data_IF_328240424916
#
_entry.id   IF_328240424916
#
_cell.length_a   1.000
_cell.length_b   1.000
_cell.length_c   1.000
_cell.angle_alpha   90.00
_cell.angle_beta   90.00
_cell.angle_gamma   90.00
#
_symmetry.space_group_name_H-M   'P 1'
#
loop_
_entity.id
_entity.type
_entity.pdbx_description
1 polymer ?
#
# COMPACT_ATOMS: atom_id res chain seq x y z
N UNK A 1 -5.53 -14.65 -5.66
CA UNK A 1 -4.70 -14.49 -4.23
C UNK A 1 -4.93 -16.31 -3.39
N UNK A 2 -5.78 -17.67 -3.26
CA UNK A 2 -6.08 -18.01 -3.17
C UNK A 2 -4.50 -19.14 -2.57
N UNK A 3 -3.58 -19.11 -3.83
CA UNK A 3 -2.43 -19.87 -3.24
C UNK A 3 -1.36 -18.97 -2.43
N UNK A 4 -1.21 -17.27 -2.54
CA UNK A 4 -0.30 -17.05 -1.51
C UNK A 4 -1.08 -16.72 -0.14
N UNK A 5 -2.76 -16.49 -0.17
CA UNK A 5 -2.86 -16.13 1.53
C UNK A 5 -3.16 -17.41 1.91
N UNK A 6 -3.83 -18.87 1.23
CA UNK A 6 -3.42 -19.63 1.75
C UNK A 6 -2.64 -20.24 2.47
N UNK A 7 -1.43 -20.61 1.50
CA UNK A 7 -0.05 -21.24 1.76
C UNK A 7 0.29 -20.30 3.19
N UNK A 8 0.47 -18.97 3.03
CA UNK A 8 0.73 -18.08 4.00
C UNK A 8 0.32 -18.98 5.42
N UNK A 9 -1.47 -18.56 5.21
CA UNK A 9 -2.29 -18.97 6.53
C UNK A 9 -2.07 -20.47 6.72
N UNK A 10 -1.91 -21.31 5.77
CA UNK A 10 -1.38 -22.64 6.29
C UNK A 10 0.19 -23.22 7.03
N UNK A 11 0.82 -22.00 6.69
CA UNK A 11 2.26 -22.18 7.33
C UNK A 11 2.09 -21.74 8.63
N UNK A 12 1.91 -20.35 8.88
CA UNK A 12 1.41 -19.49 10.25
C UNK A 12 0.97 -20.51 11.21
N UNK A 13 -0.39 -20.98 10.79
CA UNK A 13 -1.05 -22.15 11.56
C UNK A 13 -0.19 -23.20 11.72
N UNK A 14 0.47 -24.24 10.94
CA UNK A 14 1.41 -24.96 11.18
C UNK A 14 2.43 -24.78 12.10
N UNK A 15 2.95 -23.26 11.94
CA UNK A 15 4.31 -22.94 13.01
C UNK A 15 4.16 -22.53 14.25
N UNK A 16 2.90 -21.98 14.68
CA UNK A 16 2.32 -21.85 15.83
C UNK A 16 1.37 -22.54 16.64
N UNK A 17 1.03 -23.45 15.69
CA UNK A 17 -0.02 -24.51 16.47
C UNK A 17 -1.72 -23.98 16.27
N UNK A 18 -1.82 -23.00 15.91
CA UNK A 18 -3.26 -22.74 15.53
C UNK A 18 -4.11 -22.87 14.59
N UNK A 19 -5.40 -23.36 15.25
CA UNK A 19 -6.28 -23.50 13.98
C UNK A 19 -7.38 -22.33 13.83
N UNK A 20 -8.09 -22.59 12.65
CA UNK A 20 -9.36 -21.43 12.07
C UNK A 20 -8.34 -20.48 11.57
N UNK A 21 -9.27 -19.15 11.14
CA UNK A 21 -8.68 -17.71 10.01
C UNK A 21 -7.76 -17.46 10.77
N UNK A 22 -7.06 -16.74 9.63
CA UNK A 22 -5.70 -16.06 10.29
C UNK A 22 -5.83 -14.41 9.27
N UNK A 23 -6.62 -14.50 8.46
CA UNK A 23 -7.02 -13.38 7.63
C UNK A 23 -8.81 -12.92 7.92
N UNK A 24 -8.95 -11.54 8.07
CA UNK A 24 -10.21 -11.26 8.34
C UNK A 24 -11.40 -11.48 7.31
N UNK A 25 -10.89 -11.42 6.10
CA UNK A 25 -11.63 -11.93 4.93
C UNK A 25 -11.42 -12.38 3.10
N UNK A 26 -12.09 -12.21 2.85
CA UNK A 26 -11.49 -12.85 1.09
C UNK A 26 -10.99 -11.24 0.72
N UNK A 27 -9.94 -11.52 -0.30
CA UNK A 27 -9.41 -10.96 -1.00
C UNK A 27 -10.08 -9.66 -1.96
N UNK A 28 -10.34 -8.41 -1.69
CA UNK A 28 -10.50 -7.49 -2.45
C UNK A 28 -9.84 -6.92 -4.19
N UNK A 29 -10.30 -6.59 -4.88
CA UNK A 29 -9.88 -6.43 -6.14
C UNK A 29 -10.54 -5.33 -6.73
N UNK A 30 -9.44 -4.22 -6.95
CA UNK A 30 -10.35 -3.28 -7.99
C UNK A 30 -9.84 -3.23 -9.01
N UNK A 31 -9.94 -3.10 -10.42
CA UNK A 31 -9.26 -2.58 -11.53
C UNK A 31 -8.98 -1.45 -11.83
N UNK A 32 -8.02 -0.80 -12.37
CA UNK A 32 -7.49 0.12 -12.48
C UNK A 32 -7.90 0.57 -14.04
N UNK A 33 -8.85 1.77 -13.89
CA UNK A 33 -9.36 1.68 -15.41
C UNK A 33 -8.89 2.73 -16.33
N UNK A 34 -7.93 3.51 -15.53
CA UNK A 34 -7.09 4.96 -16.35
C UNK A 34 -5.90 4.77 -15.69
N UNK A 35 -4.70 5.66 -16.42
CA UNK A 35 -3.44 6.12 -16.04
C UNK A 35 -3.59 7.20 -14.66
N UNK A 36 -4.43 7.87 -14.29
CA UNK A 36 -4.85 8.85 -13.25
C UNK A 36 -4.84 7.80 -11.95
N UNK A 37 -5.33 6.75 -12.04
CA UNK A 37 -5.83 6.15 -11.20
C UNK A 37 -4.68 5.20 -10.97
N UNK A 38 -3.70 5.02 -11.63
CA UNK A 38 -2.62 4.25 -11.74
C UNK A 38 -1.43 4.94 -10.73
N UNK A 39 -1.44 6.15 -10.92
CA UNK A 39 -0.28 7.11 -10.68
C UNK A 39 -0.92 7.46 -9.13
N UNK A 40 -2.22 7.71 -8.66
CA UNK A 40 -2.54 7.88 -7.12
C UNK A 40 -2.66 6.76 -6.64
N UNK A 41 -2.42 5.24 -6.99
CA UNK A 41 -2.48 4.11 -6.57
C UNK A 41 -1.25 3.82 -5.94
N UNK A 42 -0.28 4.18 -6.90
CA UNK A 42 0.83 3.77 -6.67
C UNK A 42 1.29 4.91 -5.61
N UNK A 43 0.95 5.71 -5.28
CA UNK A 43 1.54 6.91 -4.02
C UNK A 43 0.86 6.73 -3.01
N UNK A 44 -0.38 5.75 -3.04
CA UNK A 44 -1.12 5.77 -1.84
C UNK A 44 -0.88 4.60 -1.33
N UNK A 45 0.05 3.53 -1.97
CA UNK A 45 0.39 2.36 -1.73
C UNK A 45 1.88 2.34 -0.89
N UNK A 46 2.57 3.46 -1.25
CA UNK A 46 4.25 3.90 -0.98
C UNK A 46 4.13 4.36 0.29
N UNK A 47 2.95 5.58 0.50
CA UNK A 47 2.68 6.44 1.34
C UNK A 47 1.19 5.88 2.63
N UNK A 48 1.38 4.42 2.55
CA UNK A 48 0.55 4.35 2.85
C UNK A 48 0.60 4.43 4.70
N UNK A 49 1.29 4.13 5.30
CA UNK A 49 1.96 4.20 6.33
C UNK A 49 1.82 5.70 6.65
N UNK A 50 1.98 6.68 5.63
CA UNK A 50 2.14 8.26 6.18
C UNK A 50 0.30 8.95 6.50
N UNK A 51 -0.25 7.77 5.46
CA UNK A 51 -1.64 8.46 5.16
C UNK A 51 -2.08 7.71 6.68
N UNK A 52 -1.91 6.46 7.18
CA UNK A 52 -2.37 6.25 8.52
C UNK A 52 -1.60 6.43 9.83
N UNK A 53 -0.45 7.55 9.39
CA UNK A 53 -0.06 7.94 10.34
C UNK A 53 0.80 7.37 11.26
N UNK A 54 1.16 6.14 11.33
CA UNK A 54 1.97 5.21 11.91
C UNK A 54 2.92 5.51 12.50
N UNK A 55 2.92 4.94 13.95
CA UNK A 55 4.13 6.52 14.90
C UNK A 55 4.67 4.87 15.78
N UNK A 56 5.69 5.27 16.34
CA UNK A 56 6.02 4.65 17.51
C UNK A 56 6.78 3.03 17.02
N UNK A 57 6.37 2.03 18.05
CA UNK A 57 6.49 0.76 17.59
C UNK A 57 6.06 0.21 15.93
N UNK A 58 5.27 1.26 15.68
CA UNK A 58 4.25 0.35 14.10
C UNK A 58 5.29 0.27 13.33
N UNK A 59 5.73 1.87 13.27
CA UNK A 59 6.68 2.83 12.18
C UNK A 59 8.09 1.89 12.09
N UNK A 60 8.45 1.17 12.79
CA UNK A 60 9.44 0.02 12.36
C UNK A 60 9.08 -1.12 11.81
N UNK A 61 7.84 -1.51 11.76
CA UNK A 61 7.57 -2.71 11.16
C UNK A 61 6.80 -2.47 9.57
N UNK A 62 6.86 -0.95 9.45
CA UNK A 62 6.79 -0.33 7.53
C UNK A 62 7.22 -1.46 6.88
N UNK A 63 6.82 -1.86 6.04
CA UNK A 63 7.11 -2.19 4.50
C UNK A 63 6.84 -1.90 3.50
N UNK A 64 6.88 -0.81 2.22
CA UNK A 64 6.91 -0.27 1.07
C UNK A 64 7.61 -0.65 0.16
N UNK A 65 7.07 -0.39 -0.82
CA UNK A 65 8.01 -0.03 -2.23
C UNK A 65 8.74 1.51 -2.35
N UNK A 66 8.89 2.28 -0.96
CA UNK A 66 8.92 3.75 -1.37
C UNK A 66 10.48 3.80 -2.01
N UNK A 67 11.36 3.28 -1.50
CA UNK A 67 12.83 3.29 -1.67
C UNK A 67 12.97 2.97 -3.05
N UNK A 68 12.44 2.02 -3.58
CA UNK A 68 12.76 1.17 -4.92
C UNK A 68 12.05 2.59 -5.91
N UNK A 69 11.04 2.83 -5.68
CA UNK A 69 10.66 4.42 -6.30
C UNK A 69 11.44 5.25 -6.23
N UNK A 70 12.07 5.68 -4.99
CA UNK A 70 12.57 7.16 -5.04
C UNK A 70 13.86 7.25 -5.00
N UNK A 71 14.87 6.06 -4.71
CA UNK A 71 16.10 6.00 -4.96
C UNK A 71 16.46 5.37 -5.31
N UNK A 72 15.67 4.63 -6.38
CA UNK A 72 16.38 3.18 -7.46
C UNK A 72 16.91 2.11 -6.54
N UNK A 73 16.51 2.03 -5.29
CA UNK A 73 17.22 0.39 -5.03
C UNK A 73 16.54 -0.22 -5.46
N UNK A 74 17.37 -1.44 -5.19
CA UNK A 74 16.56 -2.76 -5.79
C UNK A 74 15.77 -3.06 -4.95
N UNK A 75 14.63 -4.25 -5.23
CA UNK A 75 13.65 -4.80 -4.75
C UNK A 75 13.03 -6.32 -5.71
N UNK A 76 11.80 -6.04 -5.31
CA UNK A 76 11.06 -7.25 -5.63
C UNK A 76 9.84 -6.04 -6.90
N UNK A 77 9.59 -5.30 -6.69
CA UNK A 77 8.77 -4.45 -7.44
C UNK A 77 8.80 -4.29 -9.01
N UNK A 78 7.95 -4.41 -10.26
CA UNK A 78 8.35 -3.58 -11.61
C UNK A 78 7.15 -2.26 -10.87
N UNK A 79 8.61 -1.55 -11.25
CA UNK A 79 8.34 -0.18 -11.33
C UNK A 79 8.41 0.62 -12.34
N UNK A 80 8.39 -0.35 -13.69
CA UNK A 80 8.60 1.02 -14.87
C UNK A 80 7.74 1.21 -15.44
N UNK A 81 6.21 0.82 -15.27
CA UNK A 81 4.86 1.38 -16.24
C UNK A 81 4.46 2.59 -15.02
N UNK A 82 5.14 3.04 -14.18
CA UNK A 82 5.05 4.22 -13.23
C UNK A 82 5.91 4.84 -13.65
N UNK A 83 7.12 4.63 -13.48
CA UNK A 83 8.27 5.58 -13.38
C UNK A 83 8.78 6.18 -14.92
N UNK A 84 8.44 5.46 -15.64
CA UNK A 84 8.42 5.92 -16.81
C UNK A 84 7.77 6.82 -17.60
N UNK A 85 6.77 7.32 -16.89
CA UNK A 85 6.03 8.41 -17.07
C UNK A 85 6.13 9.81 -16.06
N UNK A 86 7.21 9.51 -15.55
CA UNK A 86 8.11 10.71 -14.79
C UNK A 86 9.27 11.14 -15.72
N UNK A 87 9.91 12.09 -15.77
CA UNK A 87 11.22 12.60 -15.61
C UNK A 87 12.44 12.09 -15.11
N UNK A 88 11.95 11.86 -13.84
CA UNK A 88 12.64 11.14 -13.13
C UNK A 88 12.33 10.98 -11.80
N UNK A 89 12.56 9.91 -10.72
CA UNK A 89 12.03 9.22 -10.00
C UNK A 89 12.44 10.44 -9.08
N UNK A 90 12.28 12.23 -8.00
CA UNK A 90 12.51 12.93 -8.07
C UNK A 90 11.08 13.85 -8.66
N UNK A 91 10.51 14.05 -9.69
CA UNK A 91 9.24 14.10 -10.03
C UNK A 91 8.43 13.00 -9.32
N UNK A 92 8.32 11.88 -9.23
CA UNK A 92 7.21 11.04 -8.62
C UNK A 92 7.39 11.42 -7.51
N UNK A 93 8.41 11.31 -6.83
CA UNK A 93 8.48 11.94 -5.45
C UNK A 93 7.72 13.02 -5.11
N UNK A 94 8.04 14.07 -5.76
CA UNK A 94 6.95 15.18 -5.60
C UNK A 94 5.78 15.20 -5.87
N UNK A 95 5.28 14.50 -7.02
CA UNK A 95 3.86 14.20 -7.07
C UNK A 95 3.18 13.58 -6.41
N UNK A 96 4.00 12.47 -5.28
CA UNK A 96 3.19 11.33 -4.28
C UNK A 96 2.97 12.03 -3.15
N UNK A 97 4.10 13.16 -2.64
CA UNK A 97 4.12 13.59 -1.79
C UNK A 97 2.94 14.83 -1.35
N UNK A 98 3.05 15.68 -2.62
CA UNK A 98 1.64 16.71 -3.22
C UNK A 98 0.64 15.59 -2.98
N UNK A 99 0.20 14.69 -2.89
CA UNK A 99 -1.08 14.24 -3.18
C UNK A 99 -1.21 13.70 -1.78
N UNK A 100 -0.12 13.29 -0.80
CA UNK A 100 -0.26 12.94 0.40
C UNK A 100 -1.55 14.00 1.30
N UNK A 101 -1.66 14.91 1.55
CA UNK A 101 -2.86 15.85 1.88
C UNK A 101 -4.11 15.78 1.63
N UNK A 102 -4.29 15.23 0.33
CA UNK A 102 -5.20 14.47 -0.33
C UNK A 102 -5.99 13.49 0.46
N UNK A 103 -5.27 12.62 0.07
CA UNK A 103 -5.15 11.31 0.62
C UNK A 103 -5.67 11.48 2.13
N UNK A 104 -5.24 12.29 3.18
CA UNK A 104 -5.28 12.56 4.75
C UNK A 104 -6.52 12.88 4.50
N UNK A 105 -7.03 13.52 4.02
CA UNK A 105 -8.65 14.22 3.71
C UNK A 105 -9.78 13.46 3.51
N UNK A 106 -9.03 12.66 2.28
CA UNK A 106 -10.03 11.04 1.93
C UNK A 106 -10.42 10.16 2.82
N UNK A 107 -9.18 9.94 3.55
CA UNK A 107 -9.14 9.05 4.80
C UNK A 107 -10.09 9.40 6.30
N UNK A 108 -9.63 10.85 6.44
CA UNK A 108 -10.67 11.15 7.56
C UNK A 108 -12.30 11.52 7.12
N UNK A 109 -12.45 11.88 5.92
CA UNK A 109 -14.05 11.87 5.73
C UNK A 109 -14.89 10.22 5.26
N UNK A 110 -13.77 9.18 5.46
CA UNK A 110 -14.43 7.80 5.44
C UNK A 110 -14.57 7.26 6.81
N UNK A 111 -13.77 8.10 7.50
CA UNK A 111 -13.69 7.77 8.63
C UNK A 111 -14.99 8.23 9.35
N UNK A 112 -15.62 9.72 9.14
CA UNK A 112 -16.41 10.28 9.34
C UNK A 112 -17.93 9.40 8.85
N UNK A 113 -17.98 8.91 7.61
CA UNK A 113 -19.02 8.29 6.67
C UNK A 113 -19.48 6.83 8.05
N UNK A 114 -18.25 5.90 8.43
CA UNK A 114 -18.08 5.28 8.51
C UNK A 114 -18.75 5.19 10.54
N UNK A 115 -18.80 6.52 10.93
CA UNK A 115 -19.03 6.53 12.68
C UNK A 115 -20.83 6.72 12.23
N UNK A 116 -21.03 7.18 11.21
CA UNK A 116 -22.84 7.47 10.74
C UNK A 116 -23.57 6.35 10.32
N UNK A 117 -22.89 4.84 10.13
CA UNK A 117 -23.19 3.95 9.83
C UNK A 117 -23.55 2.76 10.62
#
# INVERSE_FOLDING_TARGET
MHRLTGGYAWYFNSKYKRTGSLLQGRFKAKHISDNTYLLHASAYVNLNDKVHQLSGRAAKLVRNSWDEYTTNSAGICDKEMVLSQFENSSKYKIFALDNLPFMLSKREGYKELGELE
#
